data_IF_778099540977
#
_entry.id   IF_778099540977
#
_cell.length_a   1.000
_cell.length_b   1.000
_cell.length_c   1.000
_cell.angle_alpha   90.00
_cell.angle_beta   90.00
_cell.angle_gamma   90.00
#
_symmetry.space_group_name_H-M   'P 1'
#
loop_
_entity.id
_entity.type
_entity.pdbx_description
1 polymer ?
#
# COMPACT_ATOMS: atom_id res chain seq x y z
N UNK A 1 4.91 1.11 14.14
CA UNK A 1 4.24 2.01 15.04
C UNK A 1 3.47 2.71 13.79
N UNK A 2 2.60 4.05 14.23
CA UNK A 2 2.01 5.07 12.72
C UNK A 2 2.97 5.90 12.90
N UNK A 3 4.04 6.44 13.50
CA UNK A 3 5.49 6.68 13.31
C UNK A 3 6.19 6.39 12.00
N UNK A 4 6.28 5.42 12.29
CA UNK A 4 7.49 4.53 11.62
C UNK A 4 6.94 4.54 9.79
N UNK A 5 5.05 3.96 9.42
CA UNK A 5 4.75 4.06 8.44
C UNK A 5 4.90 5.91 7.76
N UNK A 6 4.71 6.50 8.00
CA UNK A 6 4.81 8.13 7.92
C UNK A 6 6.04 8.11 7.26
N UNK A 7 7.51 7.28 7.76
CA UNK A 7 8.53 7.75 7.86
C UNK A 7 8.73 6.72 6.38
N UNK A 8 8.05 5.62 6.28
CA UNK A 8 8.26 4.54 5.35
C UNK A 8 7.84 5.64 4.42
N UNK A 9 6.32 6.06 4.25
CA UNK A 9 5.60 6.72 3.21
C UNK A 9 6.27 7.85 2.27
N UNK A 10 7.23 8.67 3.19
CA UNK A 10 8.14 9.46 2.58
C UNK A 10 9.00 9.18 2.15
N UNK A 11 10.20 8.17 2.51
CA UNK A 11 11.07 7.27 1.70
C UNK A 11 10.85 6.64 0.37
N UNK A 12 9.27 5.76 0.63
CA UNK A 12 8.73 5.40 -1.22
C UNK A 12 8.66 6.73 -1.38
N UNK A 13 7.96 7.72 -1.29
CA UNK A 13 8.03 8.97 -2.32
C UNK A 13 8.94 9.31 -2.94
N UNK A 14 10.28 9.21 -2.12
CA UNK A 14 11.45 9.87 -2.50
C UNK A 14 12.53 8.73 -3.47
N UNK A 15 11.61 7.75 -4.01
CA UNK A 15 12.04 7.02 -5.03
C UNK A 15 12.65 5.36 -4.17
N UNK A 16 12.46 5.15 -2.67
CA UNK A 16 13.04 4.28 -1.93
C UNK A 16 12.41 2.83 -2.01
N UNK A 17 12.84 1.95 -2.92
CA UNK A 17 11.79 0.97 -3.52
C UNK A 17 12.26 -0.16 -1.87
N UNK A 18 13.02 -0.12 -1.37
CA UNK A 18 13.39 -0.89 0.05
C UNK A 18 11.95 -0.10 1.50
N UNK A 19 11.74 0.99 1.32
CA UNK A 19 10.80 1.47 2.47
C UNK A 19 9.63 0.98 1.13
N UNK A 20 9.05 0.81 0.51
CA UNK A 20 7.87 0.84 -0.07
C UNK A 20 8.17 -1.12 0.10
N UNK A 21 9.14 -1.88 0.17
CA UNK A 21 9.26 -3.45 0.74
C UNK A 21 8.80 -3.28 1.83
N UNK A 22 9.43 -2.43 2.74
CA UNK A 22 8.68 -2.79 4.10
C UNK A 22 7.14 -2.37 4.69
N UNK A 23 6.77 -1.72 3.71
CA UNK A 23 4.79 -1.00 3.68
C UNK A 23 4.63 -2.24 3.34
N UNK A 24 4.93 -3.14 2.07
CA UNK A 24 3.97 -4.19 2.10
C UNK A 24 4.20 -5.23 2.63
N UNK A 25 5.11 -5.91 2.86
CA UNK A 25 5.21 -6.37 4.37
C UNK A 25 4.35 -6.46 5.62
N UNK A 26 4.74 -5.52 5.93
CA UNK A 26 4.03 -5.05 7.05
C UNK A 26 1.80 -4.89 6.83
N UNK A 27 1.73 -4.72 5.62
CA UNK A 27 0.11 -4.73 4.95
C UNK A 27 -0.57 -6.05 4.26
N UNK A 28 0.62 -6.30 3.55
CA UNK A 28 0.29 -7.97 2.78
C UNK A 28 -0.86 -8.85 3.00
N UNK A 29 -0.29 -9.17 4.24
CA UNK A 29 -1.28 -10.18 5.10
C UNK A 29 -2.57 -9.62 5.46
N UNK A 30 -2.76 -8.13 5.81
CA UNK A 30 -4.33 -7.85 6.24
C UNK A 30 -4.63 -7.64 4.62
N UNK A 31 -4.24 -6.79 3.80
CA UNK A 31 -5.21 -6.88 2.37
C UNK A 31 -5.11 -7.91 1.90
N UNK A 32 -4.62 -9.15 2.06
CA UNK A 32 -4.71 -10.63 1.37
C UNK A 32 -5.91 -11.25 2.42
N UNK A 33 -6.13 -10.98 3.16
CA UNK A 33 -7.30 -11.61 4.27
C UNK A 33 -8.29 -11.02 4.06
N UNK A 34 -8.52 -9.30 3.89
CA UNK A 34 -9.54 -8.94 3.01
C UNK A 34 -10.27 -8.91 2.04
N UNK A 35 -9.16 -9.32 0.63
CA UNK A 35 -9.30 -10.07 -0.45
C UNK A 35 -9.88 -11.27 -0.32
N UNK A 36 -9.34 -12.07 0.19
CA UNK A 36 -9.68 -13.22 0.20
C UNK A 36 -11.07 -13.87 0.96
N UNK A 37 -11.76 -13.09 2.26
CA UNK A 37 -12.95 -12.90 2.36
C UNK A 37 -14.41 -12.30 1.53
N UNK A 38 -13.87 -12.07 0.29
CA UNK A 38 -14.71 -10.80 -0.79
C UNK A 38 -14.77 -12.33 -1.73
N UNK A 39 -13.45 -12.74 -2.11
CA UNK A 39 -13.77 -13.32 -3.88
C UNK A 39 -13.96 -14.81 -2.87
N UNK A 40 -13.17 -15.52 -2.16
CA UNK A 40 -13.53 -16.84 -1.78
C UNK A 40 -12.50 -17.88 -2.35
N UNK A 41 -11.12 -17.33 -2.86
CA UNK A 41 -10.71 -18.17 -3.67
C UNK A 41 -9.16 -17.24 -3.12
N UNK A 42 -8.08 -18.38 -3.33
CA UNK A 42 -6.81 -17.91 -3.42
C UNK A 42 -5.93 -16.93 -4.18
N UNK A 43 -6.39 -17.29 -5.65
CA UNK A 43 -5.74 -17.13 -6.76
C UNK A 43 -6.25 -15.08 -6.76
N UNK A 44 -7.91 -15.14 -6.76
CA UNK A 44 -8.61 -13.82 -7.02
C UNK A 44 -7.92 -12.84 -5.52
N UNK A 45 -7.51 -13.46 -4.79
CA UNK A 45 -7.12 -12.53 -3.61
C UNK A 45 -5.81 -12.02 -3.54
N UNK A 46 -4.85 -13.20 -4.18
CA UNK A 46 -3.34 -12.52 -5.22
C UNK A 46 -3.38 -11.61 -6.47
N UNK A 47 -4.15 -11.85 -7.00
CA UNK A 47 -4.55 -10.81 -7.80
C UNK A 47 -4.77 -9.56 -7.41
N UNK A 48 -5.49 -9.26 -6.72
CA UNK A 48 -6.24 -8.13 -6.03
C UNK A 48 -5.68 -7.99 -4.93
N UNK A 49 -4.49 -8.33 -3.93
CA UNK A 49 -3.30 -8.08 -3.40
C UNK A 49 -2.32 -7.20 -4.19
N UNK A 50 -1.95 -7.67 -5.53
CA UNK A 50 -0.99 -7.03 -6.70
C UNK A 50 -1.73 -6.01 -6.84
N UNK A 51 -2.98 -5.54 -7.05
CA UNK A 51 -3.50 -4.56 -8.14
C UNK A 51 -3.60 -3.48 -6.74
N UNK A 52 -3.86 -3.53 -5.35
CA UNK A 52 -3.93 -2.63 -4.81
C UNK A 52 -2.65 -2.22 -4.15
N UNK A 53 -1.35 -3.01 -4.16
CA UNK A 53 -0.24 -2.20 -4.19
C UNK A 53 0.26 -1.74 -5.31
N UNK A 54 0.00 -1.86 -6.36
CA UNK A 54 0.12 -1.47 -7.91
C UNK A 54 -0.09 0.51 -7.52
N UNK A 55 -1.51 0.33 -7.07
CA UNK A 55 -2.21 1.37 -7.20
C UNK A 55 -1.55 1.97 -5.96
N UNK A 56 -1.28 1.56 -4.78
CA UNK A 56 -0.52 2.45 -3.66
C UNK A 56 0.66 3.25 -3.88
N UNK A 57 1.19 1.85 -5.01
CA UNK A 57 2.89 2.66 -5.76
C UNK A 57 2.43 3.87 -6.29
N UNK A 58 1.38 3.70 -7.45
CA UNK A 58 1.08 4.42 -8.36
C UNK A 58 0.78 5.72 -7.39
N UNK A 59 0.13 5.90 -6.52
CA UNK A 59 -0.94 6.71 -6.05
C UNK A 59 0.26 7.78 -5.11
N UNK A 60 1.43 6.94 -4.55
CA UNK A 60 2.51 7.62 -3.90
C UNK A 60 3.54 8.62 -4.44
N UNK A 61 3.48 8.66 -5.63
CA UNK A 61 4.40 8.78 -7.13
C UNK A 61 3.71 10.62 -7.33
N UNK A 62 2.13 10.41 -6.84
CA UNK A 62 1.29 11.22 -7.45
C UNK A 62 0.73 12.04 -6.47
N UNK A 63 1.23 11.26 -5.07
CA UNK A 63 0.16 11.86 -4.06
C UNK A 63 0.31 13.05 -3.73
N UNK A 64 0.20 14.60 -3.74
CA UNK A 64 0.04 15.39 -3.14
C UNK A 64 -0.52 15.93 -1.92
N UNK A 65 0.36 15.85 -0.81
CA UNK A 65 -0.72 16.42 0.69
C UNK A 65 -0.97 17.64 0.83
N UNK A 66 -0.40 18.49 -0.13
CA UNK A 66 -1.04 20.04 -0.66
C UNK A 66 -3.08 19.71 -1.22
N UNK A 67 -3.08 18.61 -1.39
CA UNK A 67 -4.20 18.57 -2.13
C UNK A 67 -5.16 17.48 -1.63
N UNK A 68 -4.55 17.44 -0.46
CA UNK A 68 -5.74 16.18 0.63
C UNK A 68 -6.19 16.90 1.84
N UNK A 69 -6.24 18.10 1.41
CA UNK A 69 -7.62 19.13 2.48
C UNK A 69 -9.12 19.06 1.67
N UNK A 70 -9.25 18.04 2.45
CA UNK A 70 -10.84 17.73 2.60
C UNK A 70 -11.69 19.00 3.47
N UNK A 71 -12.12 19.99 2.99
CA UNK A 71 -12.83 20.44 3.88
C UNK A 71 -14.33 19.97 3.74
#
# INVERSE_FOLDING_TARGET
>A
MPGDDAVLVRRSRAGDGEAFGLLFEQYKNLVYRTAFLIVGTAADAEDILQEVFLQVYRALDTYDPARGSFG
#
